data_IF_305268944201
#
_entry.id   IF_305268944201
#
_cell.length_a   1.000
_cell.length_b   1.000
_cell.length_c   1.000
_cell.angle_alpha   90.00
_cell.angle_beta   90.00
_cell.angle_gamma   90.00
#
_symmetry.space_group_name_H-M   'P 1'
#
loop_
_entity.id
_entity.type
_entity.pdbx_description
1 polymer ?
#
# COMPACT_ATOMS: atom_id res chain seq x y z
N UNK A 1 7.17 -8.36 39.41
CA UNK A 1 7.51 -8.71 37.73
C UNK A 1 6.07 -8.51 37.23
N UNK A 2 6.24 -7.51 36.18
CA UNK A 2 5.38 -6.66 35.04
C UNK A 2 4.90 -8.10 34.47
N UNK A 3 3.93 -8.26 34.43
CA UNK A 3 3.06 -9.04 33.36
C UNK A 3 3.65 -8.97 31.94
N UNK A 4 4.33 -9.74 30.85
CA UNK A 4 4.99 -9.53 29.88
C UNK A 4 4.24 -9.64 28.50
N UNK A 5 2.45 -9.87 29.33
CA UNK A 5 1.56 -10.24 28.52
C UNK A 5 0.61 -9.17 28.64
N UNK A 6 0.93 -8.13 29.47
CA UNK A 6 0.50 -6.55 29.55
C UNK A 6 -0.34 -5.99 28.26
N UNK A 7 -1.50 -5.98 28.20
CA UNK A 7 -1.86 -5.07 26.66
C UNK A 7 -0.85 -3.87 26.59
N UNK A 8 -0.15 -3.34 25.75
CA UNK A 8 0.11 -2.25 25.27
C UNK A 8 -0.93 -1.18 24.77
N UNK A 9 -0.31 0.03 25.03
CA UNK A 9 -1.21 1.14 24.26
C UNK A 9 -2.91 0.92 24.51
N UNK A 10 -3.36 1.08 26.23
CA UNK A 10 -4.50 0.83 26.42
C UNK A 10 -5.64 1.63 25.60
N UNK A 11 -4.93 3.24 26.15
CA UNK A 11 -6.22 4.41 25.26
C UNK A 11 -6.23 3.94 24.13
N UNK A 12 -5.26 3.64 22.75
CA UNK A 12 -5.26 3.59 21.83
C UNK A 12 -6.45 1.88 21.56
N UNK A 13 -6.19 1.28 22.46
CA UNK A 13 -7.04 0.16 21.81
C UNK A 13 -8.90 0.21 22.53
N UNK A 14 -8.76 1.18 23.74
CA UNK A 14 -9.95 1.79 24.15
C UNK A 14 -10.75 2.19 22.82
N UNK A 15 -9.66 3.75 22.39
CA UNK A 15 -10.58 4.76 21.80
C UNK A 15 -10.69 3.47 19.92
N UNK A 16 -10.47 2.74 19.88
CA UNK A 16 -10.55 2.15 18.30
C UNK A 16 -11.13 0.83 18.51
N UNK A 17 -11.76 0.18 20.06
CA UNK A 17 -12.71 -0.43 19.92
C UNK A 17 -13.96 0.15 20.35
N UNK A 18 -14.29 1.55 20.90
CA UNK A 18 -15.28 2.46 20.14
C UNK A 18 -15.89 2.87 19.16
N UNK A 19 -14.63 3.10 18.24
CA UNK A 19 -14.96 3.12 16.67
C UNK A 19 -15.76 1.88 16.32
N UNK A 20 -14.95 0.83 16.67
CA UNK A 20 -15.57 -0.28 15.75
C UNK A 20 -16.82 -0.76 16.35
N UNK A 21 -17.26 -0.35 17.63
CA UNK A 21 -18.92 -0.09 18.06
C UNK A 21 -20.22 -0.30 16.99
N UNK A 22 -19.62 0.74 15.76
CA UNK A 22 -20.15 1.21 15.22
C UNK A 22 -20.94 0.58 13.96
N UNK A 23 -19.80 -0.70 13.70
CA UNK A 23 -19.39 -1.34 12.61
C UNK A 23 -19.50 -2.92 12.80
N UNK A 24 -21.36 -3.25 13.28
CA UNK A 24 -21.91 -4.73 13.78
C UNK A 24 -21.07 -5.93 12.56
N UNK A 25 -21.60 -6.65 13.04
CA UNK A 25 -21.16 -8.26 12.78
C UNK A 25 -22.24 -8.22 10.97
N UNK A 26 -23.48 -7.42 11.51
CA UNK A 26 -24.64 -7.73 9.98
C UNK A 26 -23.83 -6.83 9.10
N UNK A 27 -23.23 -5.43 9.35
CA UNK A 27 -22.30 -4.59 8.25
C UNK A 27 -21.23 -5.39 7.53
N UNK A 28 -20.60 -6.01 8.30
CA UNK A 28 -19.23 -7.16 7.32
C UNK A 28 -20.03 -7.95 7.01
N UNK A 29 -20.88 -8.99 6.98
CA UNK A 29 -21.55 -9.55 6.39
C UNK A 29 -22.08 -9.46 4.88
N UNK A 30 -22.80 -8.14 5.29
CA UNK A 30 -23.55 -7.36 4.02
C UNK A 30 -22.41 -7.43 3.32
N UNK A 31 -21.69 -6.46 3.79
CA UNK A 31 -20.04 -6.24 2.43
C UNK A 31 -19.80 -7.49 2.09
N UNK A 32 -19.23 -8.56 2.46
CA UNK A 32 -19.24 -10.11 2.13
C UNK A 32 -19.74 -10.53 0.65
N UNK A 33 -21.76 -9.97 1.12
CA UNK A 33 -22.51 -10.56 0.40
C UNK A 33 -22.63 -9.72 -0.91
N UNK A 34 -22.27 -8.90 -0.71
CA UNK A 34 -22.42 -7.70 -2.09
C UNK A 34 -20.90 -7.38 -2.60
N UNK A 35 -20.10 -7.72 -1.95
CA UNK A 35 -18.46 -7.73 -2.59
C UNK A 35 -18.53 -6.30 -2.08
N UNK A 36 -18.92 -4.95 -1.54
CA UNK A 36 -18.72 -4.53 -1.17
C UNK A 36 -17.23 -3.75 -0.83
N UNK A 37 -16.43 -2.71 -0.13
CA UNK A 37 -15.64 -1.90 0.21
C UNK A 37 -16.25 -1.03 1.61
N UNK A 38 -15.49 -1.64 2.97
CA UNK A 38 -16.48 -1.01 3.94
C UNK A 38 -15.75 0.76 3.57
N UNK A 39 -16.63 1.34 3.17
CA UNK A 39 -15.91 3.02 2.87
C UNK A 39 -15.97 3.41 4.09
N UNK A 40 -17.13 3.34 4.64
CA UNK A 40 -17.63 4.20 6.15
C UNK A 40 -16.46 3.80 7.66
N UNK A 41 -16.19 2.67 7.59
CA UNK A 41 -15.21 2.12 8.44
C UNK A 41 -13.96 2.71 8.20
N UNK A 42 -13.65 2.51 6.96
CA UNK A 42 -12.19 3.01 6.73
C UNK A 42 -11.85 4.63 6.73
N UNK A 43 -13.41 5.13 6.35
CA UNK A 43 -13.31 7.08 6.91
C UNK A 43 -13.59 7.27 8.00
N UNK A 44 -14.19 6.51 8.93
CA UNK A 44 -14.13 6.50 10.47
C UNK A 44 -12.63 6.31 10.84
N UNK A 45 -11.65 5.34 10.75
CA UNK A 45 -10.51 5.22 10.66
C UNK A 45 -9.57 6.63 10.21
N UNK A 46 -9.50 6.85 9.36
CA UNK A 46 -9.05 7.77 8.70
C UNK A 46 -9.11 9.23 9.79
N UNK A 47 -10.62 9.83 9.34
CA UNK A 47 -10.63 10.66 10.44
C UNK A 47 -10.73 10.46 11.98
N UNK A 48 -10.37 9.17 12.79
CA UNK A 48 -9.55 9.30 13.92
C UNK A 48 -8.28 9.45 13.74
N UNK A 49 -7.64 9.62 12.95
CA UNK A 49 -6.04 9.54 12.49
C UNK A 49 -5.29 8.21 12.52
N UNK A 50 -6.39 7.20 12.48
CA UNK A 50 -5.62 5.90 12.53
C UNK A 50 -5.07 5.05 11.71
N UNK A 51 -4.98 5.46 10.37
CA UNK A 51 -4.67 5.16 9.20
C UNK A 51 -3.50 5.53 9.19
N UNK A 52 -2.97 6.99 9.70
CA UNK A 52 -2.19 8.03 9.27
C UNK A 52 -1.05 7.67 10.49
N UNK A 53 -1.29 6.78 11.72
CA UNK A 53 -0.40 6.48 12.80
C UNK A 53 0.85 6.73 12.74
N UNK A 54 1.55 6.04 11.41
CA UNK A 54 2.98 6.26 11.13
C UNK A 54 3.74 7.32 10.32
N UNK A 55 3.04 8.11 9.98
CA UNK A 55 3.04 9.52 9.37
C UNK A 55 3.76 10.24 10.00
N UNK A 56 4.97 11.29 10.07
CA UNK A 56 5.43 11.78 11.21
C UNK A 56 4.67 13.17 11.66
N UNK A 57 4.65 13.73 12.50
CA UNK A 57 3.50 14.91 12.60
C UNK A 57 3.84 16.05 12.00
N UNK A 58 5.12 16.27 11.26
CA UNK A 58 5.30 17.06 10.51
C UNK A 58 4.33 17.24 9.25
N UNK A 59 3.89 15.70 8.70
CA UNK A 59 2.73 15.85 7.48
C UNK A 59 1.44 14.88 7.86
N UNK A 60 1.25 15.79 9.36
CA UNK A 60 -0.07 15.37 9.75
C UNK A 60 -0.42 14.32 10.44
N UNK A 61 0.60 13.36 10.35
CA UNK A 61 0.10 11.75 11.33
C UNK A 61 0.71 12.27 12.33
N UNK A 62 0.56 10.98 13.36
CA UNK A 62 1.03 10.97 15.30
C UNK A 62 2.18 10.46 15.05
N UNK A 63 3.04 10.09 14.03
CA UNK A 63 4.65 10.20 14.39
C UNK A 63 4.85 8.68 15.07
N UNK A 64 4.05 7.82 15.47
CA UNK A 64 3.72 6.79 16.27
C UNK A 64 4.58 5.49 16.04
N UNK A 65 5.25 4.66 16.47
CA UNK A 65 5.82 3.80 16.25
C UNK A 65 5.09 2.21 15.81
N UNK A 66 5.48 1.10 15.38
CA UNK A 66 4.54 0.00 14.72
C UNK A 66 4.13 -0.56 15.64
N UNK A 67 4.65 -0.65 16.93
CA UNK A 67 3.69 -1.29 18.30
C UNK A 67 2.68 -0.58 18.60
N UNK A 68 2.52 1.01 18.14
CA UNK A 68 1.16 1.82 18.12
C UNK A 68 0.32 1.04 17.29
N UNK A 69 0.87 0.79 15.62
CA UNK A 69 -0.14 0.41 14.59
C UNK A 69 -0.66 -0.82 14.84
N UNK A 70 0.01 -2.20 15.54
CA UNK A 70 -0.17 -3.28 15.72
C UNK A 70 -1.17 -3.05 16.51
N UNK A 71 -1.41 -2.37 17.62
CA UNK A 71 -2.72 -2.56 18.86
C UNK A 71 -3.37 -1.96 18.16
N UNK A 72 -3.53 -1.03 17.47
CA UNK A 72 -4.75 -0.65 16.17
C UNK A 72 -5.34 -1.67 15.34
N UNK A 73 -3.78 -2.06 14.69
CA UNK A 73 -4.91 -4.01 13.80
C UNK A 73 -5.36 -4.88 14.72
N UNK A 74 -4.91 -5.00 15.75
CA UNK A 74 -5.04 -5.99 16.94
C UNK A 74 -6.53 -5.61 17.08
N UNK A 75 -7.04 -4.91 17.93
CA UNK A 75 -7.65 -4.29 18.60
C UNK A 75 -9.20 -4.26 17.14
N UNK A 76 -8.98 -3.62 16.28
CA UNK A 76 -10.15 -4.15 15.06
C UNK A 76 -10.48 -5.32 14.89
N UNK A 77 -9.27 -6.66 14.50
CA UNK A 77 -10.32 -7.41 14.73
C UNK A 77 -10.53 -8.35 16.04
N UNK A 78 -10.00 -7.90 17.39
CA UNK A 78 -10.65 -8.33 18.75
C UNK A 78 -12.28 -7.68 18.69
N UNK A 79 -12.22 -6.53 18.30
CA UNK A 79 -13.54 -5.70 18.13
C UNK A 79 -14.85 -6.40 17.17
N UNK A 80 -14.08 -7.60 16.65
CA UNK A 80 -15.08 -8.27 15.39
C UNK A 80 -15.28 -7.78 13.67
N UNK A 81 -14.11 -6.52 13.97
CA UNK A 81 -14.07 -6.07 12.33
C UNK A 81 -12.99 -6.48 11.66
N UNK A 82 -12.49 -6.21 10.61
CA UNK A 82 -11.62 -6.35 9.72
C UNK A 82 -10.74 -5.25 9.28
N UNK A 83 -9.29 -5.07 9.78
CA UNK A 83 -8.45 -4.95 9.36
C UNK A 83 -8.22 -4.56 8.04
N UNK A 84 -7.72 -5.95 8.00
CA UNK A 84 -7.44 -6.11 6.28
C UNK A 84 -8.11 -5.22 4.93
N UNK A 85 -9.15 -4.43 5.24
CA UNK A 85 -9.88 -3.30 4.58
C UNK A 85 -8.54 -2.28 4.32
N UNK A 86 -7.77 -1.89 5.46
CA UNK A 86 -7.57 -0.67 5.25
C UNK A 86 -5.60 -0.80 5.95
N UNK A 87 -5.08 -2.05 6.07
CA UNK A 87 -4.09 -1.88 6.43
C UNK A 87 -2.87 -1.95 5.93
N UNK A 88 -3.22 -2.01 4.48
CA UNK A 88 -1.47 -1.89 3.41
C UNK A 88 -1.39 -0.87 3.51
N UNK A 89 -2.06 0.61 3.84
CA UNK A 89 -1.43 1.76 3.81
C UNK A 89 -0.64 2.11 4.60
N UNK A 90 -0.70 1.00 5.40
CA UNK A 90 0.25 1.33 7.09
C UNK A 90 1.83 0.86 7.20
N UNK A 91 1.75 -0.21 6.23
CA UNK A 91 3.28 -0.34 6.09
C UNK A 91 3.70 -0.64 4.69
N UNK A 92 2.96 -0.11 3.80
CA UNK A 92 3.58 0.27 1.83
C UNK A 92 3.90 1.58 2.12
N UNK A 93 3.34 2.19 2.74
CA UNK A 93 4.06 3.65 3.28
C UNK A 93 5.61 4.23 3.60
N UNK A 94 5.97 2.73 4.46
CA UNK A 94 7.24 2.83 5.17
C UNK A 94 8.12 2.84 3.94
N UNK A 95 8.30 2.38 2.72
CA UNK A 95 8.67 2.71 1.25
C UNK A 95 9.06 4.25 0.90
N UNK A 96 7.98 4.78 1.32
CA UNK A 96 8.05 6.64 1.00
C UNK A 96 8.53 7.08 2.12
N UNK A 97 7.77 6.77 3.44
CA UNK A 97 8.76 7.33 4.41
C UNK A 97 10.42 7.04 4.78
N UNK A 98 10.74 5.83 4.16
CA UNK A 98 12.38 5.78 3.98
C UNK A 98 13.11 6.47 3.12
N UNK A 99 12.74 6.27 1.75
CA UNK A 99 13.33 6.30 0.91
C UNK A 99 12.50 7.09 0.11
N UNK A 100 11.67 7.83 0.03
CA UNK A 100 10.72 9.32 -0.64
C UNK A 100 12.08 10.27 -0.70
N UNK A 101 11.85 11.02 -1.57
CA UNK A 101 12.57 11.96 -1.89
C UNK A 101 12.15 13.36 -1.05
N UNK A 102 12.66 14.61 -0.62
CA UNK A 102 11.53 15.61 0.17
C UNK A 102 10.53 15.83 -0.49
N UNK A 103 10.55 16.24 -1.83
CA UNK A 103 9.35 16.71 -2.72
C UNK A 103 8.40 15.77 -3.07
N UNK A 104 8.66 14.25 -2.92
CA UNK A 104 7.19 13.10 -2.27
C UNK A 104 6.75 13.56 -1.56
N UNK A 105 7.60 13.30 0.05
CA UNK A 105 7.36 13.41 1.38
C UNK A 105 6.30 14.12 0.93
N UNK A 106 6.68 15.86 1.10
CA UNK A 106 5.95 17.17 1.12
C UNK A 106 4.61 17.10 0.28
N UNK A 107 4.40 16.25 -0.81
CA UNK A 107 3.53 16.62 -2.28
C UNK A 107 2.27 15.41 -1.32
N UNK A 108 2.71 14.12 -1.08
CA UNK A 108 1.95 12.53 -0.72
C UNK A 108 1.41 12.54 0.96
N UNK A 109 2.87 12.29 1.60
CA UNK A 109 2.34 12.08 2.99
C UNK A 109 1.18 12.84 3.78
N UNK A 110 1.33 14.56 4.19
CA UNK A 110 0.21 15.08 4.13
C UNK A 110 -1.27 14.50 3.73
N UNK A 111 -1.80 14.67 2.44
CA UNK A 111 -2.68 13.83 1.70
C UNK A 111 -3.08 12.52 1.77
N UNK A 112 -2.19 11.84 2.40
CA UNK A 112 -2.75 10.56 2.94
C UNK A 112 -3.17 10.51 4.13
N UNK A 113 -2.45 11.06 5.18
CA UNK A 113 -2.54 11.55 6.43
C UNK A 113 -4.09 11.55 6.46
N UNK A 114 -4.55 12.73 5.95
CA UNK A 114 -5.84 13.43 5.78
C UNK A 114 -6.90 12.54 5.07
N UNK A 115 -6.20 11.62 4.31
CA UNK A 115 -7.22 10.58 3.63
C UNK A 115 -7.85 11.04 2.23
N UNK A 116 -6.97 12.14 1.87
CA UNK A 116 -7.58 12.63 0.41
C UNK A 116 -6.66 11.88 -0.87
N UNK A 117 -5.64 11.18 -0.52
CA UNK A 117 -5.29 10.20 -1.06
C UNK A 117 -5.00 9.33 -0.36
N UNK A 118 -5.45 7.85 -1.07
CA UNK A 118 -5.08 6.31 -0.06
C UNK A 118 -3.76 5.52 -1.25
N UNK A 119 -3.27 5.20 -0.81
CA UNK A 119 -1.96 4.38 -0.92
C UNK A 119 -2.57 2.75 -0.32
N UNK A 120 -2.75 2.21 -0.92
CA UNK A 120 -2.99 0.84 -0.24
C UNK A 120 -2.59 -0.44 -2.11
N UNK A 121 -2.59 0.24 -3.05
CA UNK A 121 -2.52 -1.12 -4.27
C UNK A 121 -0.88 -1.53 -4.17
N UNK A 122 -0.35 -2.38 -3.92
CA UNK A 122 0.88 -2.66 -3.74
C UNK A 122 1.08 -3.74 -5.43
N UNK A 123 1.97 -3.09 -6.14
CA UNK A 123 2.35 -3.96 -7.63
C UNK A 123 3.24 -4.90 -7.47
N UNK A 124 3.70 -5.45 -6.69
CA UNK A 124 4.83 -6.52 -6.73
C UNK A 124 4.39 -7.93 -7.67
N UNK A 125 3.57 -8.87 -7.27
CA UNK A 125 3.06 -9.93 -7.45
C UNK A 125 2.57 -10.45 -9.19
N UNK A 126 2.81 -11.11 -9.65
CA UNK A 126 2.82 -10.73 -11.19
C UNK A 126 1.93 -12.82 -11.61
N UNK A 127 1.30 -12.65 -12.64
CA UNK A 127 0.87 -14.18 -13.19
C UNK A 127 2.04 -15.59 -12.72
N UNK A 128 3.48 -14.51 -13.38
CA UNK A 128 4.74 -15.85 -13.54
C UNK A 128 5.24 -15.74 -12.52
N UNK A 129 5.57 -14.70 -11.43
CA UNK A 129 6.34 -14.58 -10.45
C UNK A 129 5.60 -13.96 -9.01
N UNK A 130 5.80 -15.25 -8.03
CA UNK A 130 5.08 -14.97 -6.51
C UNK A 130 5.87 -15.00 -5.66
N UNK A 131 6.19 -15.97 -5.29
CA UNK A 131 7.36 -16.42 -4.20
C UNK A 131 9.05 -15.50 -4.43
N UNK A 132 9.22 -15.98 -6.15
CA UNK A 132 10.25 -15.40 -6.55
C UNK A 132 9.85 -14.07 -7.48
N UNK A 133 9.73 -13.37 -6.96
CA UNK A 133 9.63 -11.64 -6.64
C UNK A 133 11.20 -11.08 -8.15
N UNK A 134 11.96 -11.60 -7.85
CA UNK A 134 13.27 -11.17 -8.45
C UNK A 134 13.08 -11.74 -9.76
N UNK A 135 12.30 -12.41 -10.18
CA UNK A 135 11.88 -12.52 -11.49
C UNK A 135 11.12 -12.43 -12.54
N UNK A 136 10.19 -11.17 -11.86
CA UNK A 136 9.56 -10.43 -12.30
C UNK A 136 9.79 -10.08 -13.83
N UNK A 137 8.49 -9.39 -14.42
CA UNK A 137 8.78 -8.70 -15.65
C UNK A 137 7.66 -8.06 -16.02
N UNK A 138 7.62 -7.01 -15.49
CA UNK A 138 7.05 -5.91 -15.59
C UNK A 138 7.87 -4.98 -15.86
N UNK A 139 8.19 -4.08 -16.95
CA UNK A 139 9.05 -3.46 -17.11
C UNK A 139 8.99 -1.44 -17.09
N UNK A 140 10.00 -0.88 -16.60
CA UNK A 140 9.96 0.24 -16.92
C UNK A 140 10.74 1.02 -17.46
N UNK A 141 10.76 1.46 -18.78
CA UNK A 141 11.93 1.82 -19.64
C UNK A 141 12.28 3.69 -19.38
N UNK A 142 13.12 3.96 -19.43
CA UNK A 142 12.87 5.52 -19.93
C UNK A 142 12.72 6.15 -20.98
N UNK A 143 11.76 6.80 -21.26
CA UNK A 143 11.08 7.18 -22.71
C UNK A 143 12.38 8.73 -23.39
N UNK A 144 11.92 9.60 -21.83
CA UNK A 144 12.45 10.42 -22.34
C UNK A 144 13.77 10.83 -20.65
N UNK A 145 13.83 12.03 -20.16
CA UNK A 145 14.44 12.84 -18.78
C UNK A 145 13.31 12.72 -17.50
N UNK A 146 12.05 12.63 -18.16
CA UNK A 146 11.10 13.26 -17.51
C UNK A 146 10.03 12.16 -17.32
N UNK A 147 9.99 11.14 -17.92
CA UNK A 147 9.12 9.89 -18.31
C UNK A 147 9.86 8.19 -18.27
N UNK A 148 9.08 7.41 -18.10
CA UNK A 148 8.92 6.35 -17.87
C UNK A 148 7.49 5.62 -18.58
N UNK A 149 7.95 4.63 -19.42
CA UNK A 149 6.74 3.42 -20.27
C UNK A 149 6.84 2.46 -19.30
N UNK A 150 5.43 1.94 -18.88
CA UNK A 150 5.56 0.61 -18.46
C UNK A 150 4.76 0.07 -18.82
N UNK A 151 5.31 -1.49 -19.32
CA UNK A 151 4.79 -2.78 -19.39
C UNK A 151 4.51 -3.83 -18.52
N UNK A 152 3.47 -4.58 -18.48
CA UNK A 152 3.40 -6.29 -17.93
C UNK A 152 2.21 -6.07 -17.46
N UNK A 153 2.17 -6.61 -16.30
CA UNK A 153 0.92 -7.13 -15.35
C UNK A 153 1.21 -7.34 -14.18
N UNK A 154 0.26 -6.88 -13.40
CA UNK A 154 0.59 -7.37 -11.84
C UNK A 154 -0.80 -8.72 -11.53
N UNK A 155 -0.65 -9.25 -10.15
CA UNK A 155 -2.27 -10.11 -9.81
C UNK A 155 -2.10 -9.95 -8.58
N UNK A 156 -2.76 -9.71 -7.86
CA UNK A 156 -3.58 -9.91 -6.59
C UNK A 156 -3.19 -8.68 -5.71
N UNK A 157 -2.91 -7.49 -6.40
CA UNK A 157 -3.46 -5.92 -5.96
C UNK A 157 -4.28 -6.34 -5.26
N UNK A 158 -4.49 -5.77 -4.49
CA UNK A 158 -5.54 -5.73 -3.72
C UNK A 158 -5.97 -4.34 -3.05
N UNK A 159 -7.43 -3.88 -3.54
CA UNK A 159 -7.71 -2.39 -3.09
C UNK A 159 -7.45 -1.78 -4.18
N UNK A 160 -6.65 -2.00 -5.15
CA UNK A 160 -7.01 -1.18 -6.54
C UNK A 160 -7.64 -0.24 -6.88
N UNK A 161 -8.84 -0.65 -6.94
CA UNK A 161 -10.03 -0.16 -6.80
C UNK A 161 -10.69 1.53 -6.22
N UNK A 162 -9.97 0.72 -5.10
CA UNK A 162 -10.10 1.66 -4.06
C UNK A 162 -9.33 2.49 -3.35
N UNK A 163 -8.15 2.47 -4.25
CA UNK A 163 -6.91 3.36 -4.00
C UNK A 163 -6.41 4.48 -4.97
N UNK A 164 -6.06 5.70 -4.84
CA UNK A 164 -5.34 6.64 -5.67
C UNK A 164 -4.08 6.24 -6.21
N UNK A 165 -3.09 5.71 -5.38
CA UNK A 165 -2.12 5.43 -5.68
C UNK A 165 -1.66 4.18 -5.51
N UNK A 166 -0.31 3.85 -6.34
CA UNK A 166 -0.33 2.62 -5.79
C UNK A 166 1.58 2.26 -6.27
N UNK A 167 2.41 1.51 -5.33
CA UNK A 167 3.40 1.51 -5.15
C UNK A 167 3.69 0.55 -6.30
N UNK A 168 4.35 0.67 -7.16
CA UNK A 168 4.92 -0.17 -8.28
C UNK A 168 5.78 -0.81 -8.44
N UNK A 169 6.25 -2.14 -8.46
CA UNK A 169 8.00 -2.65 -8.30
C UNK A 169 7.88 -3.49 -10.17
N UNK A 170 8.55 -2.67 -11.01
CA UNK A 170 9.10 -2.98 -12.55
C UNK A 170 10.77 -3.23 -12.37
N UNK A 171 10.99 -3.42 -13.64
CA UNK A 171 12.61 -3.47 -14.01
C UNK A 171 12.84 -2.86 -14.51
N UNK A 172 13.58 -1.83 -14.04
CA UNK A 172 14.37 -0.97 -14.80
C UNK A 172 15.64 -1.03 -15.84
N UNK A 173 16.16 -2.03 -15.30
CA UNK A 173 17.68 -2.89 -15.71
C UNK A 173 17.36 -4.41 -16.11
N UNK A 174 17.60 -4.71 -17.65
CA UNK A 174 17.70 -6.25 -17.88
C UNK A 174 18.51 -6.91 -16.56
N UNK A 175 17.99 -8.31 -16.71
CA UNK A 175 18.22 -8.68 -15.19
C UNK A 175 19.70 -9.28 -15.94
N UNK A 176 19.70 -9.59 -17.36
CA UNK A 176 21.26 -9.74 -17.46
C UNK A 176 22.34 -8.93 -17.34
N UNK A 177 21.87 -7.99 -17.78
CA UNK A 177 22.77 -6.43 -17.31
C UNK A 177 23.40 -6.58 -15.77
N UNK A 178 22.48 -6.96 -14.87
CA UNK A 178 22.29 -6.72 -13.55
C UNK A 178 23.24 -7.04 -12.96
N UNK A 179 24.45 -6.31 -11.91
CA UNK A 179 25.56 -7.54 -11.48
C UNK A 179 25.09 -8.41 -10.42
N UNK A 180 23.49 -8.19 -9.60
CA UNK A 180 23.18 -8.82 -8.41
C UNK A 180 22.01 -8.99 -8.80
N UNK A 181 21.49 -10.16 -8.39
CA UNK A 181 20.11 -10.60 -8.90
C UNK A 181 18.62 -10.11 -8.28
N UNK A 182 19.17 -9.22 -7.28
CA UNK A 182 19.02 -8.29 -5.99
C UNK A 182 18.60 -6.95 -6.50
N UNK A 183 19.72 -6.54 -8.18
CA UNK A 183 19.21 -5.12 -8.48
C UNK A 183 18.94 -5.32 -9.99
N UNK A 184 18.77 -3.97 -10.11
CA UNK A 184 17.27 -3.43 -11.81
C UNK A 184 16.34 -3.88 -11.34
N UNK A 185 15.55 -3.92 -10.40
CA UNK A 185 14.15 -3.39 -10.22
C UNK A 185 14.16 -2.26 -9.07
N UNK A 186 13.43 -1.32 -10.03
CA UNK A 186 12.85 -0.13 -8.94
C UNK A 186 11.00 0.09 -8.80
N UNK A 187 11.13 0.64 -7.99
CA UNK A 187 10.10 1.13 -7.51
C UNK A 187 9.51 2.54 -7.45
N UNK A 188 7.89 2.70 -7.66
CA UNK A 188 7.70 4.03 -8.34
C UNK A 188 6.55 3.71 -7.59
N UNK A 189 5.61 5.46 -7.53
CA UNK A 189 4.60 5.61 -6.64
C UNK A 189 3.99 6.54 -8.01
N UNK A 190 3.11 6.12 -8.01
CA UNK A 190 1.81 5.84 -9.36
C UNK A 190 0.69 6.31 -8.33
N UNK A 191 0.51 7.57 -9.45
CA UNK A 191 -1.20 8.46 -9.57
C UNK A 191 -2.00 7.39 -10.21
N UNK A 192 -2.75 6.25 -10.38
CA UNK A 192 -3.19 5.61 -10.79
C UNK A 192 -4.41 6.34 -11.55
N UNK A 193 -5.17 7.48 -10.73
CA UNK A 193 -6.10 8.28 -11.22
C UNK A 193 -5.77 9.12 -12.66
N UNK A 194 -4.97 9.46 -12.86
CA UNK A 194 -3.98 10.21 -13.94
C UNK A 194 -3.63 8.76 -15.25
N UNK A 195 -3.25 7.73 -14.29
CA UNK A 195 -3.16 6.50 -15.66
C UNK A 195 -4.56 5.28 -16.33
N UNK A 196 -5.60 5.52 -15.31
CA UNK A 196 -6.52 5.21 -15.61
C UNK A 196 -7.10 4.86 -16.87
N UNK A 197 -7.29 3.64 -17.75
CA UNK A 197 -7.69 3.67 -18.93
C UNK A 197 -6.80 5.01 -19.92
N UNK A 198 -4.98 5.09 -19.39
CA UNK A 198 -4.21 5.77 -20.06
C UNK A 198 -3.40 4.70 -20.03
N UNK A 199 -3.13 3.27 -20.36
CA UNK A 199 -2.28 2.70 -20.17
C UNK A 199 -2.59 2.04 -19.07
N UNK A 200 -2.88 2.35 -18.08
CA UNK A 200 -3.36 1.56 -16.59
C UNK A 200 -4.98 0.83 -16.63
N UNK A 201 -5.17 -0.24 -16.73
CA UNK A 201 -6.33 -1.29 -17.00
C UNK A 201 -6.29 -2.14 -15.91
N UNK A 202 -7.37 -1.71 -14.37
CA UNK A 202 -7.73 -2.83 -13.64
C UNK A 202 -9.01 -3.55 -13.77
N UNK A 203 -8.63 -4.81 -12.62
CA UNK A 203 -9.79 -5.76 -13.57
C UNK A 203 -9.96 -6.58 -11.91
N UNK A 204 -11.32 -6.83 -11.22
CA UNK A 204 -11.41 -7.28 -10.24
C UNK A 204 -11.31 -8.80 -10.56
N UNK A 205 -10.66 -9.78 -8.95
CA UNK A 205 -10.98 -10.94 -9.03
C UNK A 205 -11.81 -11.33 -8.23
N UNK A 206 -12.24 -12.37 -8.72
CA UNK A 206 -13.61 -13.04 -8.02
C UNK A 206 -12.58 -13.72 -6.62
N UNK A 207 -12.77 -13.71 -5.67
CA UNK A 207 -12.12 -14.84 -4.80
C UNK A 207 -13.20 -15.08 -3.77
N UNK A 208 -12.80 -16.36 -2.67
CA UNK A 208 -13.88 -16.90 -2.02
C UNK A 208 -14.23 -15.56 -0.83
N UNK A 209 -12.95 -14.96 -0.13
CA UNK A 209 -13.44 -14.04 0.68
C UNK A 209 -13.48 -12.54 -0.26
N UNK A 210 -14.39 -11.43 0.46
CA UNK A 210 -14.46 -10.36 -0.49
C UNK A 210 -12.83 -9.71 0.26
N UNK A 211 -11.85 -9.79 -0.73
CA UNK A 211 -10.61 -8.70 0.08
C UNK A 211 -10.65 -7.59 -1.24
N UNK A 212 -11.00 -7.99 -2.30
CA UNK A 212 -11.17 -6.57 -3.19
C UNK A 212 -9.53 -6.81 -4.33
N UNK A 213 -9.47 -7.92 -4.87
CA UNK A 213 -8.10 -8.74 -5.22
C UNK A 213 -8.31 -8.20 -6.80
N UNK A 214 -7.36 -7.64 -7.42
CA UNK A 214 -7.79 -7.28 -8.72
C UNK A 214 -6.28 -7.59 -9.88
N UNK A 215 -6.32 -7.74 -11.11
CA UNK A 215 -5.05 -7.57 -12.05
C UNK A 215 -4.99 -6.49 -12.72
N UNK A 216 -4.08 -6.06 -12.75
CA UNK A 216 -3.67 -4.55 -12.73
C UNK A 216 -3.13 -5.02 -14.22
N UNK A 217 -2.84 -4.31 -15.55
CA UNK A 217 -2.21 -4.23 -16.58
C UNK A 217 -1.76 -3.07 -17.53
N UNK A 218 -0.50 -2.78 -17.28
CA UNK A 218 0.07 -1.86 -17.79
C UNK A 218 0.39 -2.03 -19.59
N UNK A 219 -0.08 -1.29 -19.96
CA UNK A 219 0.46 -1.19 -21.80
C UNK A 219 0.68 0.31 -22.10
N UNK A 220 1.93 0.73 -22.47
CA UNK A 220 2.28 1.37 -22.77
C UNK A 220 2.67 3.01 -21.80
N UNK A 221 1.99 2.86 -20.32
CA UNK A 221 2.02 3.38 -19.43
C UNK A 221 2.69 4.45 -19.34
N UNK A 222 2.58 5.58 -18.90
CA UNK A 222 3.32 6.67 -19.45
C UNK A 222 3.22 6.88 -17.92
N UNK A 223 4.65 6.90 -17.00
CA UNK A 223 4.78 7.45 -15.68
C UNK A 223 6.05 8.53 -15.87
N UNK A 224 5.86 9.58 -14.69
CA UNK A 224 6.66 10.78 -14.64
C UNK A 224 8.11 10.19 -13.92
N UNK A 225 9.55 10.67 -14.38
CA UNK A 225 10.25 10.12 -13.54
C UNK A 225 10.65 10.61 -12.12
N UNK A 226 10.14 11.46 -11.56
CA UNK A 226 9.73 11.91 -10.39
C UNK A 226 9.39 10.82 -9.47
N UNK A 227 8.55 9.99 -9.96
CA UNK A 227 7.36 8.73 -9.56
C UNK A 227 8.57 7.83 -8.85
N UNK A 228 10.02 7.65 -9.35
CA UNK A 228 10.75 6.29 -9.05
C UNK A 228 11.35 6.91 -7.53
N UNK A 229 10.95 6.11 -6.56
CA UNK A 229 11.58 6.20 -5.09
C UNK A 229 12.91 5.63 -5.02
N UNK A 230 13.71 6.68 -4.30
CA UNK A 230 15.18 6.48 -3.86
C UNK A 230 15.88 6.49 -5.53
N UNK A 231 16.76 5.01 -5.61
CA UNK A 231 17.63 5.23 -6.93
C UNK A 231 17.18 3.76 -7.31
N UNK A 232 17.69 4.42 -8.81
CA UNK A 232 16.88 3.46 -10.00
C UNK A 232 17.67 1.93 -9.29
N UNK A 233 17.17 0.78 -9.52
CA UNK A 233 17.66 -0.87 -9.77
C UNK A 233 17.99 -1.08 -8.16
N UNK A 234 17.68 0.03 -7.21
CA UNK A 234 17.55 -0.65 -5.88
C UNK A 234 16.13 -0.90 -4.98
N UNK A 235 14.72 -0.78 -6.10
CA UNK A 235 13.82 -0.96 -5.57
C UNK A 235 13.34 -2.28 -4.55
N UNK A 236 13.54 -2.96 -5.32
CA UNK A 236 13.72 -4.15 -4.74
C UNK A 236 14.20 -4.29 -2.67
N UNK A 237 15.36 -3.66 -2.75
CA UNK A 237 16.22 -3.06 -1.44
C UNK A 237 14.83 -2.56 -0.55
N UNK A 238 14.30 -1.18 -1.42
CA UNK A 238 13.37 -0.07 -0.49
C UNK A 238 12.54 -0.88 -0.71
N UNK A 239 11.54 -2.10 -1.06
CA UNK A 239 10.41 -2.49 -0.57
C UNK A 239 10.67 -3.45 0.82
N UNK A 240 11.67 -4.18 0.76
CA UNK A 240 12.15 -5.48 1.83
C UNK A 240 12.16 -4.57 2.66
N UNK A 241 12.46 -3.58 3.04
CA UNK A 241 12.65 -2.29 4.17
C UNK A 241 11.29 -2.31 4.97
N UNK A 242 10.33 -1.85 4.05
CA UNK A 242 9.07 -1.54 4.08
C UNK A 242 8.23 -2.64 4.77
N UNK A 243 8.37 -3.86 3.94
CA UNK A 243 7.16 -5.00 4.18
C UNK A 243 8.36 -5.60 5.77
N UNK A 244 9.57 -5.26 6.04
CA UNK A 244 9.34 -5.78 7.64
C UNK A 244 8.72 -4.90 9.26
N UNK A 245 8.03 -4.20 8.05
CA UNK A 245 6.62 -3.50 9.03
C UNK A 245 5.30 -4.22 8.40
N UNK A 246 5.30 -4.78 7.81
CA UNK A 246 4.20 -5.99 7.15
C UNK A 246 4.05 -6.98 8.30
N UNK A 247 5.29 -7.66 8.28
CA UNK A 247 5.32 -9.00 9.15
C UNK A 247 5.44 -8.36 10.93
#
# INVERSE_FOLDING_TARGET
>A
MENPYAPTHPEIRDAVRQLCLKFDGAYWRDLDRTRGYPTEFVQALTEAGWLAILIPEEYGGSGLGISAASAVLEEIHRAGCNAAACHAQMYIMGTVLRHGSKEQKAQYLPKIATGELRLQAFGVTEPTSGTDTLSLRTTAVKKNNSTYVVNGQKVWTSRAEHSDLMLLLARTTPREQSAKRTEGLSVFLVDMRSALGKGLTIRPIRTMMNHNSTEVFFDNMEIPADGLIGEEGQGFRYILSGMNAER
#
